data_IF_661146777650
#
_entry.id   IF_661146777650
#
_cell.length_a   1.000
_cell.length_b   1.000
_cell.length_c   1.000
_cell.angle_alpha   90.00
_cell.angle_beta   90.00
_cell.angle_gamma   90.00
#
_symmetry.space_group_name_H-M   'P 1'
#
loop_
_entity.id
_entity.type
_entity.pdbx_description
1 polymer ?
#
# COMPACT_ATOMS: atom_id res chain seq x y z
N UNK A 1 -7.90 -20.57 12.32
CA UNK A 1 -6.93 -19.98 12.55
C UNK A 1 -8.16 -18.42 11.88
N UNK A 2 -8.31 -17.56 13.23
CA UNK A 2 -9.36 -16.50 12.90
C UNK A 2 -9.48 -15.43 11.43
N UNK A 3 -10.09 -15.16 10.99
CA UNK A 3 -10.73 -15.17 9.50
C UNK A 3 -10.16 -13.17 9.95
N UNK A 4 -9.91 -12.88 10.81
CA UNK A 4 -10.12 -11.18 11.37
C UNK A 4 -8.57 -11.33 10.77
N UNK A 5 -7.33 -12.31 11.67
CA UNK A 5 -6.13 -12.23 11.46
C UNK A 5 -5.69 -11.87 10.14
N UNK A 6 -6.05 -13.37 9.38
CA UNK A 6 -5.54 -13.11 7.73
C UNK A 6 -5.91 -11.91 7.16
N UNK A 7 -7.39 -11.57 7.49
CA UNK A 7 -7.52 -9.80 6.42
C UNK A 7 -6.33 -9.04 7.22
N UNK A 8 -5.74 -8.65 8.63
CA UNK A 8 -4.75 -7.79 8.85
C UNK A 8 -3.51 -8.04 8.19
N UNK A 9 -2.96 -9.35 8.10
CA UNK A 9 -1.49 -10.31 7.66
C UNK A 9 -1.83 -9.86 6.32
N UNK A 10 -3.12 -9.83 5.20
CA UNK A 10 -3.38 -9.93 4.18
C UNK A 10 -2.81 -8.02 3.71
N UNK A 11 -3.68 -7.40 4.37
CA UNK A 11 -3.62 -5.56 4.39
C UNK A 11 -2.19 -4.93 4.55
N UNK A 12 -1.09 -6.06 5.50
CA UNK A 12 0.37 -5.74 5.82
C UNK A 12 1.37 -5.62 4.25
N UNK A 13 0.81 -7.44 3.79
CA UNK A 13 0.64 -8.09 2.42
C UNK A 13 0.69 -7.29 1.56
N UNK A 14 -0.62 -6.74 1.40
CA UNK A 14 -0.53 -6.13 0.18
C UNK A 14 -0.08 -4.13 0.18
N UNK A 15 -0.20 -3.71 1.15
CA UNK A 15 0.19 -2.48 1.87
C UNK A 15 1.94 -2.79 1.22
N UNK A 16 2.91 -3.40 1.64
CA UNK A 16 4.15 -3.56 0.94
C UNK A 16 4.19 -4.28 0.00
N UNK A 17 3.32 -4.82 -1.26
CA UNK A 17 3.61 -4.47 -2.06
C UNK A 17 3.32 -2.96 -3.09
N UNK A 18 2.25 -2.81 -2.94
CA UNK A 18 1.58 -1.03 -3.01
C UNK A 18 3.16 -0.47 -2.84
N UNK A 19 3.72 -0.39 -1.49
CA UNK A 19 5.00 0.11 -2.00
C UNK A 19 5.88 0.19 -2.75
N UNK A 20 6.46 -1.48 -2.20
CA UNK A 20 7.31 -1.81 -3.43
C UNK A 20 7.27 -1.29 -4.88
N UNK A 21 6.18 -1.77 -5.55
CA UNK A 21 5.51 -1.08 -6.78
C UNK A 21 5.64 0.30 -6.75
N UNK A 22 4.86 1.13 -6.52
CA UNK A 22 4.92 2.44 -6.82
C UNK A 22 6.88 2.66 -6.55
N UNK A 23 7.23 1.91 -5.51
CA UNK A 23 8.62 2.73 -5.80
C UNK A 23 9.46 2.08 -6.94
N UNK A 24 9.52 1.26 -7.58
CA UNK A 24 9.81 0.50 -9.13
C UNK A 24 9.38 0.94 -9.95
N UNK A 25 7.72 1.63 -9.71
CA UNK A 25 7.80 2.52 -11.17
C UNK A 25 7.90 3.87 -10.98
N UNK A 26 8.60 4.46 -9.91
CA UNK A 26 9.34 5.74 -10.05
C UNK A 26 10.64 5.38 -10.47
N UNK A 27 11.54 4.53 -9.80
CA UNK A 27 13.05 4.56 -9.57
C UNK A 27 13.06 3.31 -10.99
N UNK A 28 13.28 2.84 -11.58
CA UNK A 28 13.10 1.50 -12.00
C UNK A 28 12.66 1.31 -13.60
N UNK A 29 11.55 1.96 -13.46
CA UNK A 29 10.76 1.94 -14.82
C UNK A 29 11.19 2.62 -15.78
N UNK A 30 11.31 1.63 -16.91
CA UNK A 30 12.30 1.91 -17.77
C UNK A 30 11.46 3.39 -18.72
N UNK A 31 12.65 4.13 -19.20
CA UNK A 31 11.63 5.53 -20.10
C UNK A 31 11.44 4.76 -22.22
N UNK A 32 11.69 3.93 -21.89
CA UNK A 32 11.37 3.21 -22.95
C UNK A 32 10.03 2.95 -23.16
N UNK A 33 9.44 2.82 -22.72
CA UNK A 33 7.89 2.54 -22.36
C UNK A 33 7.02 3.76 -22.61
N UNK A 34 6.46 3.87 -23.67
CA UNK A 34 5.39 5.24 -24.59
C UNK A 34 4.30 5.43 -23.71
N UNK A 35 4.46 5.54 -21.68
CA UNK A 35 3.61 6.17 -21.50
C UNK A 35 4.08 7.45 -20.82
N UNK A 36 3.27 8.40 -21.26
CA UNK A 36 3.39 9.81 -20.56
C UNK A 36 4.35 9.83 -19.01
N UNK A 37 5.10 10.94 -19.17
CA UNK A 37 5.97 10.30 -18.22
C UNK A 37 5.15 11.41 -16.88
N UNK A 38 4.54 12.11 -17.27
CA UNK A 38 3.28 12.84 -16.09
C UNK A 38 2.94 11.68 -15.64
N UNK A 39 1.72 10.48 -16.49
CA UNK A 39 1.20 9.37 -16.25
C UNK A 39 1.99 8.61 -15.14
N UNK A 40 3.08 8.28 -15.79
CA UNK A 40 3.79 7.37 -14.21
C UNK A 40 3.84 8.12 -13.34
N UNK A 41 4.85 9.02 -12.96
CA UNK A 41 4.74 9.88 -12.02
C UNK A 41 3.52 10.12 -11.41
N UNK A 42 2.58 10.52 -11.90
CA UNK A 42 1.41 10.50 -10.78
C UNK A 42 0.56 9.20 -10.75
N UNK A 43 0.81 8.19 -11.40
CA UNK A 43 0.46 6.58 -10.91
C UNK A 43 1.41 6.56 -9.86
N UNK A 44 2.66 6.11 -10.07
CA UNK A 44 3.46 5.81 -8.49
C UNK A 44 3.36 7.08 -7.39
N UNK A 45 3.64 8.13 -7.25
CA UNK A 45 2.91 9.27 -6.42
C UNK A 45 1.78 8.43 -5.66
N UNK A 46 0.62 7.93 -6.52
CA UNK A 46 -0.83 7.85 -6.05
C UNK A 46 -0.52 6.41 -5.07
N UNK A 47 0.56 5.54 -5.91
CA UNK A 47 0.30 4.53 -5.28
C UNK A 47 1.18 4.64 -3.91
N UNK A 48 2.61 4.89 -3.85
CA UNK A 48 3.06 5.56 -2.63
C UNK A 48 1.72 6.15 -1.52
N UNK A 49 1.38 7.12 -2.24
CA UNK A 49 0.27 7.75 -1.05
C UNK A 49 -1.09 6.94 -0.65
N UNK A 50 -1.13 6.09 -1.21
CA UNK A 50 -2.28 4.61 -1.27
C UNK A 50 -1.62 3.55 -0.26
N UNK A 51 0.14 3.13 -0.38
CA UNK A 51 -0.08 2.31 0.34
C UNK A 51 0.42 2.78 1.84
N UNK A 52 0.90 4.04 2.08
CA UNK A 52 0.91 5.10 3.09
C UNK A 52 -0.83 5.05 4.06
N UNK A 53 -1.57 5.39 3.27
CA UNK A 53 -3.04 5.05 3.33
C UNK A 53 -3.56 4.15 4.09
N UNK A 54 -3.53 3.09 3.66
CA UNK A 54 -3.47 1.87 3.60
C UNK A 54 -2.79 1.04 5.35
N UNK A 55 -1.66 1.69 5.05
CA UNK A 55 -0.58 1.19 6.53
C UNK A 55 -1.15 1.99 7.57
N UNK A 56 -1.69 2.74 7.79
CA UNK A 56 -2.22 3.63 8.98
C UNK A 56 -4.04 3.30 8.94
N UNK A 57 -4.49 3.10 7.85
CA UNK A 57 -5.86 2.68 8.11
C UNK A 57 -5.50 1.17 8.84
N UNK A 58 -4.86 0.47 8.37
CA UNK A 58 -4.58 -0.99 9.10
C UNK A 58 -3.99 -1.44 10.60
N UNK A 59 -3.65 0.52 10.71
CA UNK A 59 -2.93 0.05 12.51
C UNK A 59 -4.54 0.43 12.59
N UNK A 60 -4.82 2.03 12.82
CA UNK A 60 -6.27 2.18 13.67
C UNK A 60 -7.55 1.31 13.74
N UNK A 61 -6.93 0.22 12.18
CA UNK A 61 -8.97 -0.75 12.95
C UNK A 61 -7.97 -1.70 13.63
N UNK A 62 -6.31 -2.36 13.79
CA UNK A 62 -5.71 -2.82 15.21
C UNK A 62 -6.24 -2.31 16.47
N UNK A 63 -5.86 -0.88 16.43
CA UNK A 63 -6.00 -0.33 18.02
C UNK A 63 -7.34 -0.37 18.50
N UNK A 64 -8.48 -0.05 17.48
CA UNK A 64 -10.01 -0.21 17.55
C UNK A 64 -10.45 -1.55 18.38
N UNK A 65 -9.43 -2.91 17.43
CA UNK A 65 -9.91 -4.04 17.85
C UNK A 65 -9.22 -4.44 19.56
N UNK A 66 -8.14 -3.87 19.39
CA UNK A 66 -7.58 -4.09 21.20
C UNK A 66 -8.50 -3.09 22.44
N UNK A 67 -9.28 -1.92 21.76
CA UNK A 67 -9.92 -0.95 22.77
C UNK A 67 -11.74 -1.81 22.84
N UNK A 68 -11.82 -2.43 22.10
CA UNK A 68 -13.37 -3.54 22.08
C UNK A 68 -12.94 -4.36 22.97
N UNK A 69 -11.83 -5.17 22.99
CA UNK A 69 -10.99 -6.23 24.01
C UNK A 69 -10.93 -5.64 25.69
N UNK A 70 -11.01 -4.54 25.68
CA UNK A 70 -10.67 -4.15 27.18
C UNK A 70 -11.71 -3.65 28.01
#
# INVERSE_FOLDING_TARGET
MDPSKIFVYFGYAMSGLFMLMGGYLLFFFPPEFKLSEKFRVMFGVVLLLYGIYRAVSLRLKQRQQEDEER
#
